data_IF_889880247631
#
_entry.id   IF_889880247631
#
_cell.length_a   1.000
_cell.length_b   1.000
_cell.length_c   1.000
_cell.angle_alpha   90.00
_cell.angle_beta   90.00
_cell.angle_gamma   90.00
#
_symmetry.space_group_name_H-M   'P 1'
#
loop_
_entity.id
_entity.type
_entity.pdbx_description
1 polymer ?
#
# COMPACT_ATOMS: atom_id res chain seq x y z
N UNK A 1 4.46 -10.17 11.37
CA UNK A 1 4.72 -9.08 12.38
C UNK A 1 3.67 -8.21 13.40
N UNK A 2 3.85 -8.09 14.31
CA UNK A 2 2.70 -7.27 15.17
C UNK A 2 3.53 -5.91 15.74
N UNK A 3 2.97 -4.84 16.02
CA UNK A 3 3.34 -3.22 16.23
C UNK A 3 4.16 -3.30 17.18
N UNK A 4 5.26 -3.15 17.08
CA UNK A 4 5.78 -2.47 18.53
C UNK A 4 5.41 -0.59 18.47
N UNK A 5 5.82 -0.36 19.00
CA UNK A 5 5.70 1.43 19.46
C UNK A 5 7.20 1.64 19.10
N UNK A 6 7.13 2.22 17.64
CA UNK A 6 8.77 2.96 16.83
C UNK A 6 8.98 3.89 17.39
N UNK A 7 8.00 4.80 18.48
CA UNK A 7 8.10 6.23 19.22
C UNK A 7 9.28 5.66 20.47
N UNK A 8 9.25 4.41 20.85
CA UNK A 8 9.75 4.25 22.22
C UNK A 8 11.66 4.08 21.68
N UNK A 9 11.65 3.89 20.34
CA UNK A 9 12.93 3.72 19.94
C UNK A 9 13.59 5.08 19.91
N UNK A 10 13.24 6.08 19.84
CA UNK A 10 13.57 7.48 19.27
C UNK A 10 14.60 8.00 20.46
N UNK A 11 14.21 7.86 21.66
CA UNK A 11 15.52 8.32 22.88
C UNK A 11 16.31 7.58 22.86
N UNK A 12 16.42 6.20 22.86
CA UNK A 12 17.50 5.51 22.71
C UNK A 12 18.40 5.25 21.77
N UNK A 13 17.51 5.57 20.43
CA UNK A 13 18.62 5.64 19.06
C UNK A 13 19.48 7.14 19.14
N UNK A 14 18.82 8.14 19.63
CA UNK A 14 19.36 9.37 19.80
C UNK A 14 20.29 9.60 20.97
N UNK A 15 20.34 9.04 22.18
CA UNK A 15 21.26 8.53 22.58
C UNK A 15 22.61 7.93 22.24
N UNK A 16 22.73 7.20 21.25
CA UNK A 16 23.62 6.73 20.72
C UNK A 16 23.96 7.28 19.20
N UNK A 17 23.47 8.24 18.84
CA UNK A 17 23.70 9.34 17.52
C UNK A 17 23.17 8.44 16.25
N UNK A 18 22.12 7.18 16.75
CA UNK A 18 21.84 6.11 15.83
C UNK A 18 20.65 6.59 14.93
N UNK A 19 20.32 5.84 13.78
CA UNK A 19 19.20 5.84 13.17
C UNK A 19 18.63 4.29 12.92
N UNK A 20 17.76 3.98 13.03
CA UNK A 20 17.40 2.72 13.09
C UNK A 20 16.17 2.84 11.96
N UNK A 21 16.87 1.53 10.69
CA UNK A 21 15.85 1.86 9.63
C UNK A 21 15.17 0.09 9.92
N UNK A 22 13.78 -0.14 9.72
CA UNK A 22 13.05 -1.33 9.31
C UNK A 22 13.43 -1.96 8.05
N UNK A 23 13.22 -2.95 7.86
CA UNK A 23 13.26 -3.21 6.67
C UNK A 23 11.71 -4.31 6.38
N UNK A 24 11.49 -4.49 7.60
CA UNK A 24 10.00 -4.88 7.16
C UNK A 24 8.87 -4.03 7.63
N UNK A 25 7.53 -4.67 7.43
CA UNK A 25 6.25 -4.09 7.91
C UNK A 25 5.49 -4.99 8.92
N UNK A 26 4.77 -4.04 9.40
CA UNK A 26 3.95 -4.61 10.30
C UNK A 26 2.54 -5.36 9.30
N UNK A 27 2.96 -6.83 9.61
CA UNK A 27 1.76 -7.40 9.03
C UNK A 27 2.91 -8.74 8.21
N UNK A 28 3.83 -8.45 7.88
CA UNK A 28 4.87 -8.87 7.10
C UNK A 28 5.55 -10.29 7.68
N UNK A 29 5.51 -11.47 6.93
CA UNK A 29 5.88 -12.53 7.21
C UNK A 29 7.52 -12.46 7.38
N UNK A 30 8.02 -12.48 8.47
CA UNK A 30 9.74 -13.12 8.90
C UNK A 30 10.39 -13.57 9.03
N UNK A 31 10.99 -14.58 8.60
CA UNK A 31 11.57 -16.16 8.39
C UNK A 31 13.04 -15.69 9.86
N UNK A 32 13.13 -16.37 10.31
CA UNK A 32 13.98 -16.29 11.47
C UNK A 32 15.36 -16.13 11.10
N UNK A 33 16.07 -15.47 11.71
CA UNK A 33 17.47 -15.18 11.02
C UNK A 33 17.56 -14.46 9.55
N UNK A 34 16.77 -13.40 9.19
CA UNK A 34 16.67 -12.42 8.06
C UNK A 34 16.64 -11.45 9.04
N UNK A 35 17.17 -10.32 8.38
CA UNK A 35 17.67 -8.93 8.78
C UNK A 35 15.70 -8.62 8.96
N UNK A 36 15.78 -7.57 9.97
CA UNK A 36 14.38 -6.86 10.39
C UNK A 36 14.60 -5.47 10.40
N UNK A 37 15.91 -4.81 10.83
CA UNK A 37 16.22 -3.41 10.93
C UNK A 37 17.61 -3.67 10.50
N UNK A 38 18.05 -2.35 9.93
CA UNK A 38 19.18 -1.75 10.07
C UNK A 38 19.47 -0.45 11.31
N UNK A 39 20.45 -1.13 11.90
CA UNK A 39 21.07 0.19 12.49
C UNK A 39 22.29 1.15 11.92
N UNK A 40 22.29 2.45 12.07
CA UNK A 40 23.36 3.56 11.13
C UNK A 40 23.53 4.02 12.68
N UNK A 41 25.50 4.28 12.94
CA UNK A 41 25.66 4.62 13.60
C UNK A 41 27.24 5.29 13.24
N UNK A 42 27.46 6.33 14.12
CA UNK A 42 28.76 6.47 13.82
C UNK A 42 30.04 5.66 14.53
N UNK A 43 31.13 5.17 14.19
CA UNK A 43 31.94 4.31 14.71
C UNK A 43 32.11 4.37 16.12
N UNK A 44 32.13 3.64 16.93
CA UNK A 44 31.94 3.01 18.01
C UNK A 44 31.24 4.36 19.04
N UNK A 45 29.92 4.53 18.46
CA UNK A 45 29.09 5.39 19.12
C UNK A 45 27.94 4.02 20.06
N UNK A 46 27.81 2.62 19.31
CA UNK A 46 27.06 1.45 19.48
C UNK A 46 27.68 0.72 19.57
N UNK A 47 27.65 -0.88 20.23
CA UNK A 47 28.63 -1.84 19.86
C UNK A 47 27.25 -2.74 19.43
N UNK A 48 27.32 -3.70 18.70
CA UNK A 48 26.33 -4.84 17.76
C UNK A 48 25.46 -5.37 18.76
N UNK A 49 25.76 -5.60 20.07
CA UNK A 49 24.51 -5.84 21.06
C UNK A 49 23.04 -5.11 21.36
N UNK A 50 23.79 -3.91 21.96
CA UNK A 50 23.51 -2.79 21.92
C UNK A 50 22.29 -2.30 20.38
N UNK A 51 22.91 -2.29 19.51
CA UNK A 51 22.11 -2.20 18.46
C UNK A 51 21.08 -3.14 17.86
N UNK A 52 21.13 -4.61 18.38
CA UNK A 52 19.95 -5.35 18.15
C UNK A 52 19.63 -5.55 19.09
N UNK A 53 19.61 -4.98 20.55
CA UNK A 53 18.82 -4.56 21.23
C UNK A 53 17.54 -3.32 20.87
N UNK A 54 18.28 -2.21 20.55
CA UNK A 54 17.60 -1.23 19.43
C UNK A 54 16.44 -1.52 18.56
N UNK A 55 17.03 -2.41 17.44
CA UNK A 55 16.45 -2.70 16.72
C UNK A 55 15.26 -3.65 17.07
N UNK A 56 15.44 -4.68 17.85
CA UNK A 56 14.03 -5.29 18.87
C UNK A 56 13.56 -4.41 19.71
N UNK A 57 13.48 -3.60 20.05
CA UNK A 57 12.70 -3.06 21.28
C UNK A 57 11.42 -2.06 20.09
N UNK A 58 11.60 -1.60 19.02
CA UNK A 58 10.77 -0.98 18.22
C UNK A 58 9.48 -2.19 17.70
N UNK A 59 10.07 -3.55 18.06
CA UNK A 59 9.00 -4.69 17.14
C UNK A 59 8.55 -5.73 17.34
N UNK A 60 7.47 -6.39 17.37
CA UNK A 60 6.89 -7.28 18.17
C UNK A 60 6.51 -8.40 16.77
N UNK A 61 7.40 -9.31 17.00
CA UNK A 61 6.79 -11.11 16.38
C UNK A 61 5.55 -11.61 17.56
N UNK A 62 4.42 -11.26 16.39
CA UNK A 62 3.87 -12.60 17.13
C UNK A 62 3.22 -13.58 16.00
N UNK A 63 2.47 -14.59 16.26
CA UNK A 63 2.37 -16.08 15.74
C UNK A 63 1.30 -15.61 14.49
N UNK A 64 0.08 -14.13 14.99
CA UNK A 64 -0.87 -13.97 14.61
C UNK A 64 -0.66 -12.27 13.77
N UNK A 65 -1.30 -12.04 12.76
CA UNK A 65 -1.74 -10.57 12.37
C UNK A 65 -2.92 -9.55 13.54
N UNK A 66 -2.47 -9.08 14.08
CA UNK A 66 -3.47 -8.57 14.96
C UNK A 66 -4.32 -7.20 14.32
N UNK A 67 -5.56 -7.42 14.30
CA UNK A 67 -6.85 -6.56 13.80
C UNK A 67 -6.72 -4.88 14.17
N UNK A 68 -5.80 -4.56 15.15
CA UNK A 68 -6.16 -3.36 15.79
C UNK A 68 -5.57 -2.21 14.52
N UNK A 69 -4.64 -2.39 13.90
CA UNK A 69 -3.26 -1.32 13.51
C UNK A 69 -3.22 -2.13 12.28
N UNK A 70 -4.23 -3.26 11.45
CA UNK A 70 -3.59 -3.87 9.52
C UNK A 70 -4.92 -3.17 9.47
N UNK A 71 -4.44 -1.80 9.01
CA UNK A 71 -5.89 -1.44 7.94
C UNK A 71 -5.29 -2.41 6.42
N UNK A 72 -4.13 -2.52 6.37
CA UNK A 72 -3.88 -3.45 4.98
C UNK A 72 -4.03 -4.79 5.09
N UNK A 73 -4.37 -5.26 6.40
CA UNK A 73 -5.39 -6.99 6.42
C UNK A 73 -6.27 -6.65 6.06
N UNK A 74 -7.25 -5.49 6.20
CA UNK A 74 -9.07 -5.20 6.20
C UNK A 74 -8.65 -5.31 4.25
N UNK A 75 -8.07 -4.37 3.86
CA UNK A 75 -8.08 -4.47 2.32
C UNK A 75 -7.77 -6.00 1.62
N UNK A 76 -6.88 -6.33 2.25
CA UNK A 76 -6.43 -7.92 1.75
C UNK A 76 -8.04 -8.71 2.03
N UNK A 77 -8.58 -8.74 2.56
CA UNK A 77 -9.81 -9.55 2.93
C UNK A 77 -10.69 -9.10 1.73
N UNK A 78 -10.91 -7.81 1.51
CA UNK A 78 -11.61 -7.40 0.48
C UNK A 78 -11.01 -7.70 -0.78
N UNK A 79 -9.98 -7.73 -1.00
CA UNK A 79 -8.87 -8.39 -2.27
C UNK A 79 -9.33 -9.64 -2.77
N UNK A 80 -9.86 -10.56 -1.28
CA UNK A 80 -9.82 -11.82 -1.79
C UNK A 80 -11.04 -12.14 -2.06
N UNK A 81 -12.28 -11.24 -1.06
CA UNK A 81 -13.58 -11.44 -1.52
C UNK A 81 -13.49 -11.02 -3.00
N UNK A 82 -13.37 -10.22 -3.71
CA UNK A 82 -12.94 -9.56 -5.01
C UNK A 82 -12.83 -11.02 -5.70
N UNK A 83 -11.26 -11.78 -5.48
CA UNK A 83 -11.12 -12.83 -6.22
C UNK A 83 -12.01 -13.79 -6.27
N UNK A 84 -12.47 -14.03 -5.15
CA UNK A 84 -13.52 -14.85 -5.23
C UNK A 84 -14.96 -14.64 -5.56
N UNK A 85 -15.37 -13.92 -5.89
CA UNK A 85 -16.20 -13.46 -6.75
C UNK A 85 -15.98 -13.60 -8.02
N UNK A 86 -14.65 -13.11 -8.77
CA UNK A 86 -14.15 -13.61 -10.12
C UNK A 86 -13.60 -14.79 -10.27
N UNK A 87 -13.56 -15.75 -9.71
CA UNK A 87 -13.46 -17.08 -9.82
C UNK A 87 -14.28 -17.44 -11.19
N UNK A 88 -14.16 -18.96 -11.42
CA UNK A 88 -14.89 -19.36 -12.71
C UNK A 88 -15.94 -20.07 -11.80
N UNK A 89 -16.20 -20.23 -10.99
CA UNK A 89 -16.85 -21.40 -10.21
C UNK A 89 -18.38 -20.05 -9.75
N UNK A 90 -18.38 -18.90 -9.58
CA UNK A 90 -18.42 -17.97 -8.78
C UNK A 90 -19.07 -17.17 -10.49
N UNK A 91 -18.26 -16.08 -10.95
CA UNK A 91 -18.47 -15.59 -11.81
C UNK A 91 -19.44 -14.32 -11.45
N UNK A 92 -18.98 -13.76 -10.59
CA UNK A 92 -19.81 -12.59 -10.05
C UNK A 92 -19.41 -10.97 -10.07
N UNK A 93 -19.24 -10.18 -10.90
CA UNK A 93 -18.85 -9.21 -11.68
C UNK A 93 -19.41 -7.90 -10.11
N UNK A 94 -20.17 -8.59 -9.77
CA UNK A 94 -21.23 -7.41 -8.91
C UNK A 94 -20.31 -7.57 -7.55
N UNK A 95 -20.17 -8.47 -6.92
CA UNK A 95 -19.61 -8.98 -5.68
C UNK A 95 -18.22 -8.84 -5.76
N UNK A 96 -17.60 -8.14 -7.09
CA UNK A 96 -15.98 -8.12 -6.96
C UNK A 96 -15.95 -6.35 -7.35
N UNK A 97 -17.48 -6.22 -7.76
CA UNK A 97 -17.01 -4.36 -7.47
C UNK A 97 -17.76 -3.70 -6.25
N UNK A 98 -18.57 -4.31 -5.86
CA UNK A 98 -18.47 -3.96 -4.54
C UNK A 98 -17.46 -3.89 -3.39
N UNK A 99 -17.03 -5.00 -3.62
CA UNK A 99 -15.52 -5.25 -3.06
C UNK A 99 -14.84 -4.16 -3.12
N UNK A 100 -14.31 -3.56 -4.47
CA UNK A 100 -13.10 -2.37 -5.00
C UNK A 100 -13.92 -1.03 -4.34
N UNK A 101 -15.45 -1.18 -4.70
CA UNK A 101 -15.72 -0.03 -4.29
C UNK A 101 -14.98 0.63 -2.21
N UNK A 102 -15.10 -0.37 -1.50
CA UNK A 102 -14.94 -0.61 -0.49
C UNK A 102 -13.12 -0.28 -0.14
N UNK A 103 -12.64 -0.82 -0.85
CA UNK A 103 -11.52 -0.67 -1.16
C UNK A 103 -11.13 0.74 -1.26
N UNK A 104 -11.62 1.29 -2.19
CA UNK A 104 -11.60 2.58 -3.09
C UNK A 104 -12.00 3.82 -1.46
N UNK A 105 -12.85 3.77 -1.11
CA UNK A 105 -13.10 4.03 0.58
C UNK A 105 -11.96 4.38 1.78
N UNK A 106 -11.44 2.67 1.61
CA UNK A 106 -10.43 2.83 2.81
C UNK A 106 -9.24 3.49 1.97
N UNK A 107 -8.93 3.63 1.00
CA UNK A 107 -7.84 4.25 0.09
C UNK A 107 -7.54 5.62 -0.10
N UNK A 108 -9.04 5.88 -0.39
CA UNK A 108 -9.37 7.61 -0.61
C UNK A 108 -8.92 7.86 0.99
N UNK A 109 -9.36 7.68 2.19
CA UNK A 109 -9.20 7.98 3.56
C UNK A 109 -7.48 8.03 4.07
N UNK A 110 -7.01 6.61 3.44
CA UNK A 110 -5.55 7.02 3.96
C UNK A 110 -4.67 7.86 3.05
N UNK A 111 -5.16 7.67 1.92
CA UNK A 111 -4.03 8.45 0.89
C UNK A 111 -3.64 10.13 1.50
N UNK A 112 -4.51 10.68 2.34
CA UNK A 112 -4.35 12.30 2.39
C UNK A 112 -3.62 12.30 3.53
N UNK A 113 -3.69 11.06 4.30
CA UNK A 113 -2.72 10.79 5.95
C UNK A 113 -1.59 10.29 5.15
N UNK A 114 -0.62 10.74 4.31
CA UNK A 114 0.87 10.45 3.67
C UNK A 114 1.21 9.20 3.92
N UNK A 115 0.94 7.94 3.34
CA UNK A 115 1.70 6.69 3.39
C UNK A 115 2.97 6.57 3.09
N UNK A 116 3.58 7.23 3.01
CA UNK A 116 5.58 7.63 2.75
C UNK A 116 5.74 6.81 4.15
N UNK A 117 7.24 6.82 3.82
CA UNK A 117 7.98 5.79 5.25
C UNK A 117 7.47 6.79 6.62
N UNK A 118 6.86 6.20 7.43
CA UNK A 118 7.22 7.22 8.54
C UNK A 118 8.77 7.23 8.94
N UNK A 119 8.66 8.54 9.78
CA UNK A 119 9.69 9.03 10.01
C UNK A 119 9.32 9.66 11.85
N UNK A 120 10.41 8.95 12.71
CA UNK A 120 10.37 10.00 14.07
C UNK A 120 11.71 10.51 14.61
N UNK A 121 11.47 11.85 14.63
CA UNK A 121 12.48 12.90 14.74
C UNK A 121 12.95 12.46 16.02
N UNK A 122 13.92 12.79 17.12
CA UNK A 122 13.98 13.15 18.34
C UNK A 122 13.92 14.85 18.28
N UNK A 123 14.17 15.16 20.05
CA UNK A 123 13.55 17.11 19.70
C UNK A 123 14.40 17.62 19.44
N UNK A 124 15.90 17.26 18.37
CA UNK A 124 16.23 18.22 17.81
C UNK A 124 15.41 18.43 16.14
N UNK A 125 14.80 17.32 16.10
CA UNK A 125 14.51 17.21 14.65
C UNK A 125 15.25 16.51 13.68
N UNK A 126 16.22 15.54 14.47
CA UNK A 126 16.55 14.41 13.57
C UNK A 126 16.25 13.56 13.72
N UNK A 127 15.72 12.69 12.31
CA UNK A 127 15.31 11.64 12.20
C UNK A 127 16.30 10.36 12.68
N UNK A 128 15.54 9.44 13.66
CA UNK A 128 16.02 8.40 14.11
C UNK A 128 15.55 7.57 13.88
N UNK A 129 14.09 7.49 13.66
CA UNK A 129 13.77 5.74 13.06
C UNK A 129 12.87 6.29 11.73
N UNK A 130 13.14 5.01 11.07
CA UNK A 130 12.40 5.16 9.34
C UNK A 130 12.03 3.52 9.16
N UNK A 131 10.33 3.66 9.51
CA UNK A 131 9.54 2.49 9.23
C UNK A 131 8.93 2.66 7.61
N UNK A 132 9.83 1.86 6.41
CA UNK A 132 8.76 1.97 5.19
C UNK A 132 7.29 1.34 5.55
N UNK A 133 6.64 2.25 4.84
CA UNK A 133 5.17 2.08 4.69
C UNK A 133 5.01 1.86 3.02
N UNK A 134 4.47 0.57 2.93
CA UNK A 134 3.48 0.50 1.26
C UNK A 134 3.08 1.52 0.50
N UNK A 135 3.35 1.98 -0.68
CA UNK A 135 2.74 2.65 -1.56
C UNK A 135 1.04 2.19 -1.74
N UNK A 136 0.06 2.63 -1.80
CA UNK A 136 -1.18 2.52 -1.40
C UNK A 136 -2.21 1.61 -2.19
N UNK A 137 -1.59 1.47 -3.53
CA UNK A 137 -2.32 1.15 -4.71
C UNK A 137 -1.99 -0.34 -5.02
N UNK A 138 -0.53 -0.20 -5.67
CA UNK A 138 0.17 -1.57 -6.67
C UNK A 138 0.21 -2.22 -5.86
N UNK A 139 0.74 -3.32 -4.91
CA UNK A 139 0.45 -5.02 -4.98
C UNK A 139 -0.78 -5.21 -4.75
N UNK A 140 -2.07 -4.61 -3.80
CA UNK A 140 -2.82 -5.02 -3.42
C UNK A 140 -4.08 -5.36 -3.73
N UNK A 141 -4.44 -4.89 -5.31
CA UNK A 141 -5.16 -4.56 -5.83
C UNK A 141 -5.21 -5.29 -7.16
N UNK A 142 -4.12 -5.48 -7.95
CA UNK A 142 -3.57 -5.54 -9.04
C UNK A 142 -3.49 -7.22 -9.40
N UNK A 143 -3.63 -8.68 -8.29
CA UNK A 143 -4.46 -9.46 -8.49
C UNK A 143 -5.76 -9.25 -9.53
N UNK A 144 -6.89 -8.70 -8.65
CA UNK A 144 -7.80 -8.43 -8.83
C UNK A 144 -7.93 -7.76 -10.80
N UNK A 145 -7.25 -7.16 -11.05
CA UNK A 145 -6.84 -6.69 -12.05
C UNK A 145 -6.60 -7.62 -13.48
N UNK A 146 -5.75 -8.59 -12.70
CA UNK A 146 -5.14 -9.32 -14.33
C UNK A 146 -6.16 -10.71 -13.91
N UNK A 147 -6.70 -10.85 -13.14
CA UNK A 147 -7.58 -12.14 -12.85
C UNK A 147 -9.11 -11.80 -13.45
N UNK A 148 -9.32 -10.44 -13.61
CA UNK A 148 -10.87 -9.76 -14.16
C UNK A 148 -10.78 -9.09 -15.49
N UNK A 149 -9.55 -8.44 -16.20
CA UNK A 149 -9.09 -8.15 -17.53
C UNK A 149 -9.86 -8.06 -18.59
N UNK A 150 -10.94 -9.63 -18.64
CA UNK A 150 -11.85 -9.02 -19.57
C UNK A 150 -13.27 -8.48 -19.38
N UNK A 151 -13.39 -8.49 -18.13
CA UNK A 151 -14.83 -8.30 -17.51
C UNK A 151 -14.82 -6.42 -17.47
N UNK A 152 -15.98 -5.78 -18.08
CA UNK A 152 -15.50 -4.52 -18.33
C UNK A 152 -16.02 -3.33 -16.73
N UNK A 153 -17.27 -4.11 -16.01
CA UNK A 153 -17.21 -3.78 -15.22
C UNK A 153 -16.39 -3.25 -14.05
N UNK A 154 -15.80 -4.22 -13.69
CA UNK A 154 -14.53 -4.57 -12.95
C UNK A 154 -13.38 -3.90 -13.23
N UNK A 155 -13.38 -3.67 -14.58
CA UNK A 155 -12.00 -2.38 -15.00
C UNK A 155 -12.99 -0.93 -14.86
N UNK A 156 -14.21 -0.41 -15.02
CA UNK A 156 -14.24 0.52 -14.72
C UNK A 156 -13.94 0.83 -13.13
N UNK A 157 -14.67 0.03 -12.44
CA UNK A 157 -14.26 0.10 -10.99
C UNK A 157 -13.29 0.64 -10.79
N UNK A 158 -11.69 -0.58 -10.74
CA UNK A 158 -10.55 -0.45 -10.47
C UNK A 158 -10.19 0.90 -11.22
N UNK A 159 -10.82 2.22 -12.58
CA UNK A 159 -10.32 3.05 -13.13
C UNK A 159 -10.84 4.14 -12.20
N UNK A 160 -11.84 4.03 -11.97
CA UNK A 160 -12.57 4.89 -11.06
C UNK A 160 -11.40 5.24 -9.70
N UNK A 161 -11.48 3.77 -8.84
CA UNK A 161 -10.74 3.86 -7.85
C UNK A 161 -9.52 4.34 -7.64
N UNK A 162 -8.75 4.39 -8.82
CA UNK A 162 -7.10 5.02 -9.25
C UNK A 162 -7.58 6.53 -9.28
N UNK A 163 -8.68 7.01 -10.55
CA UNK A 163 -8.57 8.09 -10.44
C UNK A 163 -8.83 8.91 -9.04
N UNK A 164 -9.92 8.29 -8.43
CA UNK A 164 -10.01 9.14 -6.67
C UNK A 164 -9.05 9.05 -6.02
N UNK A 165 -8.08 7.97 -6.20
CA UNK A 165 -7.13 8.34 -5.43
C UNK A 165 -5.70 9.09 -6.05
N UNK A 166 -6.28 9.71 -7.48
CA UNK A 166 -5.23 10.72 -7.95
C UNK A 166 -5.70 11.46 -7.44
N UNK A 167 -6.76 12.03 -7.60
CA UNK A 167 -7.26 13.02 -7.15
C UNK A 167 -7.49 13.62 -5.17
N UNK A 168 -6.85 12.72 -4.64
CA UNK A 168 -6.67 13.18 -2.80
C UNK A 168 -4.74 12.85 -3.17
N UNK A 169 -4.15 12.19 -3.88
CA UNK A 169 -2.67 12.36 -3.66
C UNK A 169 -2.16 13.61 -3.84
N UNK A 170 -0.75 14.26 -3.26
CA UNK A 170 -0.48 15.55 -3.23
C UNK A 170 1.09 15.92 -4.50
N UNK A 171 1.59 14.63 -4.65
CA UNK A 171 2.93 15.06 -5.46
C UNK A 171 2.80 14.14 -7.04
N UNK A 172 3.54 14.77 -7.37
CA UNK A 172 3.61 14.45 -8.85
C UNK A 172 5.07 12.76 -9.52
N UNK A 173 5.18 12.41 -8.41
CA UNK A 173 5.47 10.99 -8.02
C UNK A 173 4.47 10.12 -8.18
N UNK A 174 3.84 10.27 -7.10
CA UNK A 174 2.43 9.88 -6.92
C UNK A 174 1.31 9.97 -8.17
N UNK A 175 1.11 10.85 -9.11
CA UNK A 175 0.14 10.77 -9.70
C UNK A 175 0.63 10.63 -11.01
N UNK A 176 2.24 10.68 -11.32
CA UNK A 176 3.11 9.73 -12.33
C UNK A 176 2.78 7.85 -12.33
N UNK A 177 3.06 7.33 -11.16
CA UNK A 177 2.85 6.14 -10.60
C UNK A 177 1.39 5.53 -10.45
N UNK A 178 0.64 6.65 -10.38
CA UNK A 178 -1.13 6.45 -10.72
C UNK A 178 -1.56 5.99 -11.89
N UNK A 179 -0.89 7.02 -12.81
CA UNK A 179 -0.84 6.98 -14.37
C UNK A 179 -0.28 6.26 -15.02
N UNK A 180 0.48 5.62 -14.45
CA UNK A 180 1.32 4.00 -15.27
C UNK A 180 0.35 2.79 -15.00
N UNK A 181 -0.64 2.81 -13.49
CA UNK A 181 -1.61 1.83 -13.17
C UNK A 181 -2.68 1.90 -14.30
N UNK A 182 -2.93 2.96 -14.65
CA UNK A 182 -4.44 3.22 -15.44
C UNK A 182 -3.87 2.83 -16.69
N UNK A 183 -2.98 3.45 -17.28
CA UNK A 183 -2.19 2.73 -18.59
C UNK A 183 -2.02 1.21 -18.89
N UNK A 184 -1.92 0.74 -17.90
CA UNK A 184 -1.25 -1.05 -17.25
C UNK A 184 -2.75 -1.27 -17.40
N UNK A 185 -3.53 -1.17 -17.01
CA UNK A 185 -4.81 -1.78 -16.37
C UNK A 185 -5.84 -1.42 -17.73
N UNK A 186 -5.39 -0.47 -19.09
CA UNK A 186 -6.32 -0.06 -19.99
C UNK A 186 -5.68 -1.13 -20.82
N UNK A 187 -4.14 -1.62 -21.32
CA UNK A 187 -3.41 -2.55 -22.06
C UNK A 187 -3.91 -3.45 -21.81
N UNK A 188 -4.22 -3.85 -20.15
CA UNK A 188 -4.89 -5.52 -20.08
C UNK A 188 -6.43 -5.38 -20.18
N UNK A 189 -6.90 -4.52 -20.35
CA UNK A 189 -8.64 -4.83 -21.04
C UNK A 189 -8.67 -4.67 -22.39
N UNK A 190 -7.84 -3.85 -23.26
CA UNK A 190 -7.48 -4.38 -24.85
C UNK A 190 -7.23 -5.48 -25.32
N UNK A 191 -6.69 -6.07 -24.74
CA UNK A 191 -6.28 -7.33 -24.86
C UNK A 191 -7.22 -8.46 -24.67
N UNK A 192 -7.91 -8.46 -23.48
CA UNK A 192 -8.90 -9.34 -23.03
C UNK A 192 -10.46 -9.14 -23.29
N UNK A 193 -10.62 -7.81 -23.48
CA UNK A 193 -12.40 -7.59 -24.11
C UNK A 193 -12.50 -7.90 -25.56
N UNK A 194 -13.15 -9.23 -25.30
CA UNK A 194 -13.45 -9.12 -27.38
C UNK A 194 -14.29 -7.90 -27.81
N UNK A 195 -15.37 -7.72 -27.40
CA UNK A 195 -16.43 -6.65 -27.62
C UNK A 195 -16.13 -5.33 -27.81
N UNK A 196 -16.01 -4.80 -29.16
CA UNK A 196 -15.69 -3.37 -29.58
C UNK A 196 -16.27 -1.88 -28.63
N UNK A 197 -17.65 -2.52 -28.64
CA UNK A 197 -18.53 -1.19 -27.83
C UNK A 197 -17.91 -1.82 -25.81
N UNK A 198 -17.68 -2.84 -25.40
CA UNK A 198 -17.84 -2.61 -23.93
C UNK A 198 -16.50 -1.85 -23.63
N UNK A 199 -15.41 -2.33 -24.64
CA UNK A 199 -13.90 -1.90 -24.56
C UNK A 199 -14.01 -0.29 -24.89
N UNK A 200 -15.19 0.59 -25.75
CA UNK A 200 -15.36 1.51 -25.49
C UNK A 200 -15.82 2.55 -24.31
N UNK A 201 -16.36 1.77 -23.74
CA UNK A 201 -16.58 2.21 -22.55
C UNK A 201 -15.62 2.24 -21.35
N UNK A 202 -14.87 1.76 -21.28
CA UNK A 202 -13.82 1.44 -20.51
C UNK A 202 -13.25 2.42 -20.65
N UNK A 203 -12.47 2.37 -22.24
CA UNK A 203 -11.66 3.64 -23.09
C UNK A 203 -12.14 5.21 -22.67
N UNK A 204 -13.13 5.62 -22.67
CA UNK A 204 -14.46 6.14 -22.59
C UNK A 204 -14.09 6.85 -20.69
N UNK A 205 -14.23 5.96 -19.95
CA UNK A 205 -14.13 6.34 -18.97
C UNK A 205 -12.93 6.67 -17.94
N UNK A 206 -11.79 5.68 -19.02
CA UNK A 206 -10.29 6.30 -18.46
C UNK A 206 -10.42 7.76 -18.97
N UNK A 207 -10.65 8.34 -20.28
CA UNK A 207 -10.49 9.86 -20.85
C UNK A 207 -11.51 10.47 -20.07
N UNK A 208 -12.25 10.59 -19.39
CA UNK A 208 -12.68 11.19 -18.35
C UNK A 208 -12.20 11.43 -16.93
N UNK A 209 -11.60 10.65 -16.69
CA UNK A 209 -11.16 10.52 -15.89
C UNK A 209 -9.44 11.10 -15.71
N UNK A 210 -8.65 10.94 -17.03
CA UNK A 210 -7.72 11.84 -17.28
C UNK A 210 -8.12 13.10 -17.77
N UNK A 211 -9.14 14.16 -17.60
CA UNK A 211 -9.45 15.24 -17.96
C UNK A 211 -9.26 16.12 -16.89
N UNK A 212 -8.51 17.03 -16.80
CA UNK A 212 -8.69 18.03 -15.75
C UNK A 212 -10.16 18.49 -15.50
N UNK A 213 -10.28 18.38 -14.35
CA UNK A 213 -11.91 18.69 -14.08
C UNK A 213 -11.75 19.58 -12.46
N UNK A 214 -12.37 20.61 -12.26
CA UNK A 214 -12.06 21.92 -11.85
C UNK A 214 -12.22 21.56 -10.54
N UNK A 215 -11.67 21.78 -9.47
CA UNK A 215 -11.27 21.50 -8.49
C UNK A 215 -12.47 22.25 -7.46
N UNK A 216 -12.93 21.86 -7.30
CA UNK A 216 -14.33 22.61 -6.36
C UNK A 216 -13.65 23.30 -5.05
#
# INVERSE_FOLDING_TARGET
MQAGFPATVVGPAAAHGAVVVYGCRVGDHVVAGSPIALVWADAGSIDAPRAARLADAGMRIGFERTFEQDVSFGVRQLVDIALRAMSPALNDPYTAVQSIQHITVVLCAAVPQRPGPRLWCDGSGTARVLLPMPGLCRPRVWPVARSSAHEPRVIGALLTMLAETRRRSSGDADHAAIQREIDLLHADAQRAILQPADLAVVTENRQQFMSPHPRP
#
